data_IF_976893180054
#
_entry.id   IF_976893180054
#
_cell.length_a   1.000
_cell.length_b   1.000
_cell.length_c   1.000
_cell.angle_alpha   90.00
_cell.angle_beta   90.00
_cell.angle_gamma   90.00
#
_symmetry.space_group_name_H-M   'P 1'
#
loop_
_entity.id
_entity.type
_entity.pdbx_description
1 polymer ?
#
# COMPACT_ATOMS: atom_id res chain seq x y z
N UNK A 1 -21.93 -11.73 20.17
CA UNK A 1 -21.64 -13.37 19.20
C UNK A 1 -21.94 -12.72 17.76
N UNK A 2 -20.81 -12.70 17.06
CA UNK A 2 -20.82 -12.41 15.29
C UNK A 2 -21.88 -13.80 14.55
N UNK A 3 -22.28 -13.47 13.77
CA UNK A 3 -23.87 -14.83 13.08
C UNK A 3 -22.73 -15.22 12.33
N UNK A 4 -22.93 -16.55 12.87
CA UNK A 4 -22.09 -17.54 11.56
C UNK A 4 -22.26 -17.26 10.19
N UNK A 5 -21.18 -16.59 9.54
CA UNK A 5 -21.08 -16.43 8.21
C UNK A 5 -21.41 -17.66 7.25
N UNK A 6 -22.12 -17.02 6.44
CA UNK A 6 -22.31 -18.18 4.80
C UNK A 6 -20.84 -18.99 4.25
N UNK A 7 -21.17 -20.21 4.47
CA UNK A 7 -20.20 -21.30 4.02
C UNK A 7 -19.66 -20.21 2.29
N UNK A 8 -17.88 -19.98 2.81
CA UNK A 8 -17.80 -19.39 0.75
C UNK A 8 -17.30 -20.17 0.74
N UNK A 9 -16.67 -20.25 -1.19
CA UNK A 9 -15.70 -21.14 -1.39
C UNK A 9 -14.41 -21.11 -1.23
N UNK A 10 -14.03 -22.27 -1.49
CA UNK A 10 -12.81 -22.81 -0.13
C UNK A 10 -11.70 -22.45 -0.62
N UNK A 11 -11.41 -22.28 -1.98
CA UNK A 11 -10.29 -21.26 -3.00
C UNK A 11 -9.82 -19.68 -2.35
N UNK A 12 -11.10 -19.49 -1.72
CA UNK A 12 -10.76 -17.92 -0.66
C UNK A 12 -10.27 -17.99 0.68
N UNK A 13 -9.87 -19.00 0.69
CA UNK A 13 -8.69 -19.29 2.16
C UNK A 13 -7.73 -19.42 1.40
N UNK A 14 -6.40 -18.84 1.41
CA UNK A 14 -5.05 -19.02 0.90
C UNK A 14 -3.82 -19.10 1.65
N UNK A 15 -3.08 -19.58 1.62
CA UNK A 15 -1.44 -19.24 2.43
C UNK A 15 -1.33 -17.79 3.01
N UNK A 16 -2.20 -16.72 2.41
CA UNK A 16 -2.11 -15.18 3.00
C UNK A 16 -2.71 -15.56 4.13
N UNK A 17 -3.98 -16.07 4.14
CA UNK A 17 -5.08 -15.87 5.73
C UNK A 17 -3.98 -16.78 6.74
N UNK A 18 -3.36 -18.03 6.20
CA UNK A 18 -3.10 -18.89 7.57
C UNK A 18 -1.55 -18.08 7.87
N UNK A 19 -0.74 -17.29 6.95
CA UNK A 19 0.33 -16.62 7.14
C UNK A 19 0.11 -15.50 8.48
N UNK A 20 -0.80 -14.37 7.72
CA UNK A 20 -0.92 -12.91 9.04
C UNK A 20 -1.86 -13.73 9.81
N UNK A 21 -3.13 -14.85 9.55
CA UNK A 21 -4.10 -15.21 10.63
C UNK A 21 -5.46 -14.24 10.55
N UNK A 22 -5.79 -13.96 9.13
CA UNK A 22 -6.79 -13.44 8.45
C UNK A 22 -8.08 -14.48 7.69
N UNK A 23 -9.37 -13.97 7.58
CA UNK A 23 -10.15 -14.48 7.10
C UNK A 23 -9.86 -14.71 5.66
N UNK A 24 -9.83 -13.59 5.14
CA UNK A 24 -9.76 -13.22 3.39
C UNK A 24 -8.57 -12.70 3.14
N UNK A 25 -7.93 -13.32 1.83
CA UNK A 25 -6.77 -12.74 1.42
C UNK A 25 -7.00 -11.45 0.58
N UNK A 26 -7.27 -10.45 1.60
CA UNK A 26 -8.00 -8.85 0.96
C UNK A 26 -6.70 -8.10 1.87
N UNK A 27 -6.33 -7.63 1.38
CA UNK A 27 -5.31 -6.18 2.00
C UNK A 27 -5.35 -4.96 1.71
N UNK A 28 -5.85 -4.17 2.93
CA UNK A 28 -5.36 -3.10 2.48
C UNK A 28 -4.12 -2.20 2.92
N UNK A 29 -3.65 -1.88 1.57
CA UNK A 29 -2.15 -1.70 1.89
C UNK A 29 -1.68 0.08 2.96
N UNK A 30 -0.55 -0.30 3.41
CA UNK A 30 0.06 0.98 4.14
C UNK A 30 0.09 2.36 3.07
N UNK A 31 -1.10 3.66 3.10
CA UNK A 31 -0.63 4.58 2.71
C UNK A 31 -0.88 5.68 3.70
N UNK A 32 0.91 6.53 3.60
CA UNK A 32 0.56 7.73 4.23
C UNK A 32 -0.21 8.55 4.02
N UNK A 33 -0.67 9.26 5.76
CA UNK A 33 -1.43 9.73 5.90
C UNK A 33 -3.30 9.80 5.19
N UNK A 34 -3.43 8.29 5.07
CA UNK A 34 -4.52 7.55 4.92
C UNK A 34 -4.88 6.44 5.76
N UNK A 35 -3.91 5.77 5.63
CA UNK A 35 -3.86 4.62 6.87
C UNK A 35 -3.74 4.85 8.30
N UNK A 36 -4.84 5.27 8.39
CA UNK A 36 -4.72 5.62 9.98
C UNK A 36 -5.37 4.45 11.07
N UNK A 37 -5.57 4.49 12.56
CA UNK A 37 -5.93 3.59 13.19
C UNK A 37 -7.69 3.17 12.48
N UNK A 38 -8.72 4.13 12.28
CA UNK A 38 -9.51 3.72 11.88
C UNK A 38 -9.80 2.96 10.28
N UNK A 39 -9.15 3.43 9.67
CA UNK A 39 -9.64 2.33 8.38
C UNK A 39 -8.43 1.05 8.63
N UNK A 40 -7.79 0.87 9.23
CA UNK A 40 -7.17 -0.10 9.44
C UNK A 40 -7.94 -1.27 10.72
N UNK A 41 -8.35 -0.44 11.73
CA UNK A 41 -8.76 -1.56 12.47
C UNK A 41 -10.26 -2.04 11.94
N UNK A 42 -10.92 -0.60 11.22
CA UNK A 42 -12.12 -1.24 9.89
C UNK A 42 -11.88 -2.63 9.30
N UNK A 43 -11.18 -2.57 8.16
CA UNK A 43 -10.21 -3.49 7.46
C UNK A 43 -10.27 -5.05 8.60
N UNK A 44 -9.42 -4.95 9.39
CA UNK A 44 -8.91 -5.77 10.22
C UNK A 44 -10.48 -6.30 10.98
N UNK A 45 -11.28 -5.67 11.59
CA UNK A 45 -12.29 -6.25 11.73
C UNK A 45 -13.48 -6.85 10.71
N UNK A 46 -13.43 -6.18 9.65
CA UNK A 46 -13.81 -7.10 7.73
C UNK A 46 -13.75 -8.23 7.92
N UNK A 47 -12.20 -8.71 8.12
CA UNK A 47 -11.77 -10.02 8.02
C UNK A 47 -10.41 -9.63 6.71
N UNK A 48 -9.94 -8.71 6.20
CA UNK A 48 -9.41 -8.43 5.56
C UNK A 48 -7.88 -8.21 6.51
N UNK A 49 -6.72 -8.39 5.74
CA UNK A 49 -5.40 -7.28 6.52
C UNK A 49 -5.82 -6.25 6.32
N UNK A 50 -5.66 -5.59 7.77
CA UNK A 50 -5.25 -3.65 7.68
C UNK A 50 -4.03 -3.60 7.76
N UNK A 51 -3.01 -2.25 6.84
CA UNK A 51 -1.88 -2.15 7.09
C UNK A 51 -2.09 -0.37 7.93
N UNK A 52 -1.27 -0.42 9.05
CA UNK A 52 -1.12 1.17 9.33
C UNK A 52 -0.17 1.59 8.87
N UNK A 53 0.26 2.72 8.50
CA UNK A 53 1.34 3.59 8.12
C UNK A 53 1.64 4.46 9.25
N UNK A 54 2.97 3.95 8.86
CA UNK A 54 3.83 4.65 10.49
C UNK A 54 4.69 5.45 9.77
N UNK A 55 4.88 5.16 8.32
CA UNK A 55 6.16 6.46 7.57
C UNK A 55 6.11 7.57 8.21
N UNK A 56 5.33 7.95 8.37
CA UNK A 56 4.90 9.65 8.22
C UNK A 56 5.05 9.87 9.96
N UNK A 57 4.55 9.22 11.03
CA UNK A 57 4.71 8.81 12.66
C UNK A 57 6.33 8.69 13.30
N UNK A 58 6.63 9.93 14.60
CA UNK A 58 7.49 8.94 15.04
C UNK A 58 7.35 7.62 15.65
N UNK A 59 8.33 7.32 16.27
CA UNK A 59 8.37 6.34 17.46
C UNK A 59 6.97 5.60 18.28
N UNK A 60 7.01 7.37 18.91
CA UNK A 60 5.62 7.61 20.20
C UNK A 60 4.43 7.40 19.80
N UNK A 61 4.53 8.03 18.33
CA UNK A 61 3.15 8.12 17.62
C UNK A 61 2.23 7.19 16.88
N UNK A 62 3.85 6.26 16.32
CA UNK A 62 3.39 4.72 15.97
C UNK A 62 2.72 3.92 17.28
N UNK A 63 3.31 3.82 18.92
CA UNK A 63 3.34 3.29 19.69
C UNK A 63 1.68 3.77 19.54
N UNK A 64 1.03 4.83 19.90
CA UNK A 64 -0.28 5.46 20.09
C UNK A 64 -0.88 5.02 19.58
N UNK A 65 -0.67 4.96 17.88
CA UNK A 65 -1.93 4.19 16.56
C UNK A 65 -1.41 2.81 16.89
N UNK A 66 -0.91 2.30 17.14
CA UNK A 66 -1.06 0.73 17.14
C UNK A 66 -1.95 0.57 18.37
N UNK A 67 -2.06 1.24 19.26
CA UNK A 67 -3.03 1.12 20.63
C UNK A 67 -4.55 1.25 20.05
N UNK A 68 -4.48 2.17 19.88
CA UNK A 68 -5.97 3.09 19.01
C UNK A 68 -6.51 1.56 17.99
N UNK A 69 -5.56 1.08 17.15
CA UNK A 69 -5.88 0.43 16.15
C UNK A 69 -6.42 -0.92 17.25
N UNK A 70 -6.04 -1.67 18.51
CA UNK A 70 -6.30 -2.61 19.13
C UNK A 70 -7.51 -2.36 20.38
N UNK A 71 -7.29 -0.74 20.53
CA UNK A 71 -8.88 -0.72 21.31
C UNK A 71 -10.33 -0.62 20.65
N UNK A 72 -10.07 -1.05 18.86
CA UNK A 72 -11.55 -0.72 18.09
C UNK A 72 -11.40 -1.91 17.47
N UNK A 73 -10.19 -3.41 17.72
CA UNK A 73 -10.77 -4.53 16.89
C UNK A 73 -9.53 -5.39 17.84
N UNK A 74 -9.81 -6.67 17.64
CA UNK A 74 -8.90 -7.93 18.34
C UNK A 74 -8.18 -8.28 16.97
N UNK A 75 -8.68 -7.97 15.78
CA UNK A 75 -8.19 -8.73 14.62
C UNK A 75 -6.67 -8.54 14.39
N UNK A 76 -5.98 -9.32 13.82
CA UNK A 76 -4.96 -9.11 13.40
C UNK A 76 -4.89 -7.70 12.58
N UNK A 77 -3.59 -7.31 12.36
CA UNK A 77 -2.96 -6.22 11.61
C UNK A 77 -1.67 -5.91 11.68
N UNK A 78 -1.35 -4.96 10.68
CA UNK A 78 0.18 -4.94 10.23
C UNK A 78 0.50 -3.57 10.43
N UNK A 79 2.09 -3.00 10.47
CA UNK A 79 2.54 -2.02 10.19
C UNK A 79 3.68 -1.92 8.90
N UNK A 80 3.01 -0.73 8.20
CA UNK A 80 3.66 -0.68 6.78
C UNK A 80 4.84 0.57 7.98
N UNK A 81 6.35 0.47 7.48
CA UNK A 81 7.53 1.10 7.46
C UNK A 81 8.13 1.41 6.44
N UNK A 82 9.35 2.39 6.87
CA UNK A 82 10.07 2.94 5.38
C UNK A 82 11.51 2.11 5.47
N UNK A 83 11.67 1.15 4.76
CA UNK A 83 13.14 0.38 4.86
C UNK A 83 14.28 0.84 5.11
N UNK A 84 14.30 2.28 4.52
CA UNK A 84 15.44 2.97 4.72
C UNK A 84 15.70 3.50 5.63
N UNK A 85 14.45 3.84 6.79
CA UNK A 85 15.16 4.67 8.08
C UNK A 85 15.34 4.11 8.69
N UNK A 86 15.85 5.52 9.40
CA UNK A 86 17.45 4.95 10.40
C UNK A 86 16.83 4.20 11.78
N UNK A 87 15.87 4.63 12.13
CA UNK A 87 15.02 3.90 13.27
C UNK A 87 14.11 2.59 13.03
N UNK A 88 14.57 2.10 11.60
CA UNK A 88 13.43 0.67 11.09
C UNK A 88 13.73 -0.23 12.12
N UNK A 89 14.55 -0.95 12.72
CA UNK A 89 15.28 -1.77 13.19
C UNK A 89 14.31 -1.63 14.89
N UNK A 90 14.57 -1.01 15.41
CA UNK A 90 13.64 -0.05 16.83
C UNK A 90 12.33 -0.06 16.75
N UNK A 91 11.73 0.24 15.48
CA UNK A 91 10.19 -0.13 15.16
C UNK A 91 10.08 -1.41 14.61
N UNK A 92 10.68 -2.40 14.29
CA UNK A 92 10.73 -3.54 14.44
C UNK A 92 10.22 -3.76 15.82
N UNK A 93 11.39 -3.87 16.78
CA UNK A 93 11.21 -4.08 18.08
C UNK A 93 10.34 -3.47 19.09
N UNK A 94 9.69 -2.38 18.40
CA UNK A 94 7.89 -1.83 19.00
C UNK A 94 7.05 -2.56 18.49
N UNK A 95 6.90 -2.60 17.19
CA UNK A 95 6.06 -4.03 16.93
C UNK A 95 6.02 -5.49 17.60
N UNK A 96 6.93 -5.65 18.16
CA UNK A 96 7.20 -7.25 18.90
C UNK A 96 6.76 -6.68 20.43
N UNK A 97 7.02 -5.73 20.87
CA UNK A 97 6.86 -5.35 22.49
C UNK A 97 5.14 -5.36 22.36
N UNK A 98 4.49 -4.66 20.80
CA UNK A 98 3.26 -4.28 21.28
C UNK A 98 2.20 -5.19 20.86
N UNK A 99 2.84 -6.59 20.26
CA UNK A 99 2.47 -7.60 19.92
C UNK A 99 1.94 -7.81 18.35
N UNK A 100 2.54 -6.88 17.74
CA UNK A 100 2.05 -6.49 16.17
C UNK A 100 3.28 -7.70 15.43
N UNK A 101 2.59 -8.94 14.53
CA UNK A 101 3.52 -9.55 13.90
C UNK A 101 4.05 -9.50 12.59
N UNK A 102 3.17 -8.32 11.97
CA UNK A 102 3.40 -8.11 10.76
C UNK A 102 3.88 -6.83 10.24
N UNK A 103 5.17 -7.02 9.68
CA UNK A 103 6.06 -5.91 9.03
C UNK A 103 5.76 -5.58 7.65
N UNK A 104 4.83 -4.39 7.39
CA UNK A 104 4.89 -4.27 5.85
C UNK A 104 6.10 -3.08 5.73
N UNK A 105 6.50 -2.92 4.25
CA UNK A 105 7.24 -1.97 3.69
C UNK A 105 6.75 -1.76 2.02
N UNK A 106 7.29 -0.56 1.72
CA UNK A 106 6.41 0.32 0.68
C UNK A 106 7.87 0.09 -0.07
N UNK A 107 8.96 -0.06 0.06
CA UNK A 107 10.43 -0.88 -0.83
C UNK A 107 11.04 -1.94 0.06
N UNK A 108 11.36 -2.79 -0.28
CA UNK A 108 11.98 -3.87 0.44
C UNK A 108 13.48 -3.02 1.41
N UNK A 109 13.38 -3.23 2.63
CA UNK A 109 14.64 -2.98 3.26
C UNK A 109 15.77 -3.74 2.74
N UNK A 110 16.90 -3.38 3.30
CA UNK A 110 18.21 -4.09 2.93
C UNK A 110 18.08 -5.63 3.67
N UNK A 111 19.09 -6.46 3.11
CA UNK A 111 19.05 -7.55 3.77
C UNK A 111 19.33 -7.89 5.35
N UNK A 112 20.52 -7.31 5.96
CA UNK A 112 20.40 -7.45 7.09
C UNK A 112 19.60 -7.13 7.98
N UNK A 113 18.84 -6.28 7.60
CA UNK A 113 17.50 -5.62 8.40
C UNK A 113 16.65 -6.58 8.18
N UNK A 114 16.32 -7.29 7.48
CA UNK A 114 15.10 -8.14 6.90
C UNK A 114 15.47 -9.56 7.55
N UNK A 115 17.04 -9.91 8.13
CA UNK A 115 17.24 -10.96 8.69
C UNK A 115 16.83 -10.66 10.39
N UNK A 116 17.17 -9.13 10.83
CA UNK A 116 17.24 -9.26 12.24
C UNK A 116 15.88 -9.00 12.52
N UNK A 117 14.70 -8.46 11.43
CA UNK A 117 12.82 -8.35 11.86
C UNK A 117 12.70 -9.67 11.66
N UNK A 118 12.91 -10.86 11.36
CA UNK A 118 12.84 -11.82 11.17
C UNK A 118 12.99 -13.10 12.66
N UNK A 119 14.41 -12.60 12.83
CA UNK A 119 15.26 -13.59 13.61
C UNK A 119 14.04 -12.90 15.43
N UNK A 120 13.42 -11.40 15.60
CA UNK A 120 12.45 -10.97 16.32
C UNK A 120 11.75 -11.71 16.15
N UNK A 121 10.71 -12.93 14.94
CA UNK A 121 9.69 -13.53 14.62
C UNK A 121 8.60 -12.30 14.53
N UNK A 122 8.86 -11.52 13.53
CA UNK A 122 8.01 -10.54 12.64
C UNK A 122 7.89 -11.68 11.49
N UNK A 123 6.96 -11.53 10.57
CA UNK A 123 6.67 -11.18 8.96
C UNK A 123 6.61 -10.19 8.58
N UNK A 124 7.80 -10.26 7.57
CA UNK A 124 8.25 -9.10 7.08
C UNK A 124 7.86 -9.48 5.34
N UNK A 125 6.85 -8.28 5.37
CA UNK A 125 6.38 -8.38 3.79
C UNK A 125 6.45 -7.17 2.89
N UNK A 126 7.91 -7.24 2.13
CA UNK A 126 7.64 -5.72 1.28
C UNK A 126 6.88 -5.61 -0.16
N UNK A 127 6.87 -4.47 -0.96
CA UNK A 127 6.28 -4.25 -1.67
C UNK A 127 7.07 -4.08 -2.84
N UNK A 128 7.09 -4.69 -4.49
CA UNK A 128 8.05 -4.83 -5.15
C UNK A 128 7.06 -4.23 -6.82
N UNK A 129 8.05 -4.26 -7.55
CA UNK A 129 7.45 -3.84 -8.58
C UNK A 129 8.12 -4.21 -10.29
N UNK A 130 9.21 -5.59 -9.60
CA UNK A 130 9.84 -6.02 -11.10
C UNK A 130 10.31 -7.53 -9.85
N UNK A 131 10.52 -8.05 -11.31
CA UNK A 131 10.34 -10.18 -10.79
C UNK A 131 11.76 -10.16 -10.13
N UNK A 132 13.06 -9.39 -10.55
CA UNK A 132 14.48 -9.10 -9.88
C UNK A 132 14.51 -8.93 -8.40
N UNK A 133 13.62 -7.94 -8.29
CA UNK A 133 13.29 -7.57 -6.75
C UNK A 133 12.72 -8.65 -6.01
N UNK A 134 11.67 -9.49 -6.40
CA UNK A 134 11.09 -10.66 -5.46
C UNK A 134 12.21 -11.38 -5.22
N UNK A 135 12.88 -11.96 -6.58
CA UNK A 135 13.73 -13.13 -6.47
C UNK A 135 14.99 -12.54 -5.39
N UNK A 136 15.45 -11.56 -5.40
CA UNK A 136 16.12 -10.44 -4.38
C UNK A 136 15.77 -10.98 -2.91
N UNK A 137 14.89 -10.80 -2.76
CA UNK A 137 13.85 -10.40 -1.42
C UNK A 137 13.75 -11.92 -0.93
N UNK A 138 13.52 -12.85 -1.56
CA UNK A 138 13.03 -14.09 -1.37
C UNK A 138 14.28 -14.93 -0.87
N UNK A 139 15.63 -14.54 -1.66
CA UNK A 139 16.86 -15.28 -1.35
C UNK A 139 17.56 -14.29 0.20
N UNK A 140 16.98 -13.46 0.30
CA UNK A 140 16.72 -12.42 1.87
C UNK A 140 16.13 -13.15 3.10
N UNK A 141 15.14 -13.68 2.16
CA UNK A 141 14.39 -14.69 3.24
C UNK A 141 12.93 -14.40 3.87
N UNK A 142 12.12 -13.02 2.64
CA UNK A 142 11.27 -12.70 3.32
C UNK A 142 10.19 -13.36 3.05
N UNK A 143 8.47 -13.14 3.82
CA UNK A 143 7.78 -14.24 4.17
C UNK A 143 7.00 -14.54 3.20
N UNK A 144 6.40 -13.04 2.24
CA UNK A 144 5.63 -12.51 1.24
C UNK A 144 6.03 -11.32 0.25
N UNK A 145 5.62 -11.24 -0.54
CA UNK A 145 6.09 -10.00 -1.50
C UNK A 145 4.47 -9.34 -1.71
N UNK A 146 3.84 -8.27 -1.72
CA UNK A 146 3.59 -7.34 -2.79
C UNK A 146 3.85 -7.13 -4.09
N UNK A 147 3.32 -7.50 -5.22
CA UNK A 147 3.55 -7.33 -6.56
C UNK A 147 2.50 -6.47 -6.76
N UNK A 148 3.09 -4.98 -6.91
CA UNK A 148 1.82 -3.83 -7.66
C UNK A 148 2.88 -3.73 -9.29
N UNK A 149 1.46 -3.62 -10.01
CA UNK A 149 1.66 -3.58 -11.68
C UNK A 149 1.27 -1.76 -11.64
N UNK A 150 2.07 -1.59 -12.69
CA UNK A 150 1.93 -0.39 -13.36
C UNK A 150 0.79 0.60 -13.23
N UNK A 151 -0.71 -0.13 -13.09
CA UNK A 151 -1.94 0.54 -12.67
C UNK A 151 -2.27 1.10 -11.09
N UNK A 152 -1.22 0.41 -10.21
CA UNK A 152 -1.20 1.05 -8.97
C UNK A 152 -1.10 2.33 -9.01
N UNK A 153 -1.20 2.86 -7.72
CA UNK A 153 -1.06 4.42 -7.43
C UNK A 153 0.36 4.76 -6.27
N UNK A 154 0.57 5.88 -6.33
CA UNK A 154 2.04 5.94 -5.61
C UNK A 154 3.18 5.50 -6.36
N UNK A 155 4.33 4.85 -5.67
CA UNK A 155 5.49 4.81 -6.46
C UNK A 155 5.17 3.35 -7.12
N UNK A 156 5.57 3.15 -8.79
CA UNK A 156 4.68 2.28 -9.36
C UNK A 156 5.99 2.11 -10.67
N UNK A 157 6.12 0.89 -11.09
CA UNK A 157 6.44 0.40 -12.49
C UNK A 157 5.97 0.74 -13.62
N UNK A 158 6.47 0.26 -14.63
CA UNK A 158 5.80 0.27 -15.89
C UNK A 158 5.07 -0.78 -16.28
N UNK A 159 5.11 -1.71 -15.26
CA UNK A 159 4.53 -3.32 -15.76
C UNK A 159 3.08 -3.30 -15.61
N UNK A 160 2.36 -3.89 -16.49
CA UNK A 160 0.80 -3.76 -16.17
C UNK A 160 1.27 -5.38 -14.94
N UNK A 161 0.06 -5.24 -14.12
CA UNK A 161 -0.33 -6.40 -13.29
C UNK A 161 -0.34 -7.75 -13.79
N UNK A 162 -1.20 -7.80 -15.22
CA UNK A 162 -1.71 -8.60 -15.56
C UNK A 162 -0.28 -9.59 -16.15
N UNK A 163 1.16 -9.36 -16.23
CA UNK A 163 2.19 -9.34 -16.95
C UNK A 163 3.06 -9.84 -15.93
N UNK A 164 3.17 -8.95 -14.64
CA UNK A 164 4.05 -8.61 -14.07
C UNK A 164 3.81 -9.74 -12.91
N UNK A 165 2.78 -10.33 -12.21
CA UNK A 165 1.96 -10.76 -11.50
C UNK A 165 2.48 -12.28 -11.62
N UNK A 166 2.05 -12.84 -12.81
CA UNK A 166 2.46 -14.37 -13.26
C UNK A 166 4.16 -14.59 -13.51
N UNK A 167 4.83 -13.12 -13.74
CA UNK A 167 5.88 -13.61 -14.04
C UNK A 167 6.72 -13.39 -12.52
N UNK A 168 6.27 -12.89 -11.72
CA UNK A 168 7.12 -13.50 -10.14
C UNK A 168 6.61 -14.47 -9.41
N UNK A 169 5.34 -14.83 -9.94
CA UNK A 169 4.77 -15.99 -9.31
C UNK A 169 5.57 -17.46 -10.01
N UNK A 170 5.61 -17.58 -10.85
CA UNK A 170 7.12 -18.38 -11.71
C UNK A 170 8.24 -18.12 -11.14
N UNK A 171 8.74 -17.14 -10.41
CA UNK A 171 10.51 -17.41 -10.32
C UNK A 171 10.37 -16.95 -8.59
N UNK A 172 9.59 -17.02 -7.71
CA UNK A 172 9.98 -17.35 -6.53
C UNK A 172 8.76 -18.17 -5.73
N UNK A 173 9.07 -18.59 -4.82
CA UNK A 173 8.26 -19.69 -4.04
C UNK A 173 7.31 -19.47 -2.43
N UNK A 174 7.57 -18.03 -2.69
CA UNK A 174 7.39 -17.63 -1.24
C UNK A 174 5.69 -17.02 -1.80
N UNK A 175 4.87 -16.79 -0.94
CA UNK A 175 3.54 -16.15 -1.45
C UNK A 175 3.44 -15.00 -2.42
N UNK A 176 2.64 -14.61 -3.45
CA UNK A 176 2.73 -13.62 -3.77
C UNK A 176 1.23 -12.68 -3.73
N UNK A 177 1.27 -11.60 -2.95
CA UNK A 177 0.44 -10.67 -2.92
C UNK A 177 0.03 -9.73 -4.34
N UNK A 178 -0.66 -9.68 -5.07
CA UNK A 178 -0.83 -9.12 -6.25
C UNK A 178 -1.55 -7.45 -5.66
N UNK A 179 -1.50 -6.42 -6.62
CA UNK A 179 -1.59 -5.23 -6.22
C UNK A 179 -1.97 -4.51 -7.69
N UNK A 180 -2.48 -3.52 -7.56
CA UNK A 180 -2.30 -2.17 -8.81
C UNK A 180 -3.76 -2.85 -9.85
N UNK A 181 -4.55 -2.01 -9.87
CA UNK A 181 -5.95 -2.03 -10.76
C UNK A 181 -7.06 -3.07 -9.65
N UNK A 182 -7.19 -3.61 -8.81
CA UNK A 182 -8.09 -4.36 -8.03
C UNK A 182 -8.92 -3.23 -7.25
N UNK A 183 -10.18 -3.67 -7.64
CA UNK A 183 -11.30 -3.33 -6.15
C UNK A 183 -12.27 -4.14 -6.35
N UNK A 184 -12.43 -5.34 -6.97
CA UNK A 184 -13.43 -6.06 -7.11
C UNK A 184 -13.65 -7.62 -6.84
N UNK A 185 -14.62 -8.61 -6.77
CA UNK A 185 -14.42 -9.79 -6.41
C UNK A 185 -13.89 -10.56 -7.61
N UNK A 186 -14.21 -9.93 -9.02
CA UNK A 186 -13.66 -10.47 -10.04
C UNK A 186 -12.26 -10.41 -10.04
N UNK A 187 -11.59 -9.09 -9.90
CA UNK A 187 -10.44 -8.96 -9.73
C UNK A 187 -9.28 -9.49 -8.37
N UNK A 188 -9.96 -10.31 -7.78
CA UNK A 188 -9.48 -11.20 -6.47
C UNK A 188 -9.29 -12.49 -7.26
N UNK A 189 -10.67 -12.94 -7.89
CA UNK A 189 -10.42 -14.47 -9.04
C UNK A 189 -9.67 -14.25 -9.55
N UNK A 190 -9.36 -13.35 -10.50
CA UNK A 190 -8.11 -13.35 -11.23
C UNK A 190 -7.06 -12.61 -11.14
N UNK A 191 -6.45 -12.20 -9.79
CA UNK A 191 -4.85 -12.72 -9.37
C UNK A 191 -4.80 -14.14 -8.43
N UNK A 192 -5.79 -15.01 -7.87
CA UNK A 192 -6.10 -16.18 -7.68
C UNK A 192 -5.53 -17.41 -8.92
N UNK A 193 -6.25 -16.74 -9.66
CA UNK A 193 -6.09 -17.56 -11.01
C UNK A 193 -4.66 -17.58 -11.96
N UNK A 194 -4.05 -15.92 -11.36
CA UNK A 194 -2.35 -15.82 -11.92
C UNK A 194 -1.69 -16.59 -10.74
N UNK A 195 -2.30 -17.18 -9.92
CA UNK A 195 -1.13 -18.19 -9.05
C UNK A 195 -0.72 -17.14 -7.45
N UNK A 196 -0.78 -15.80 -7.87
CA UNK A 196 -1.20 -14.78 -6.16
C UNK A 196 -2.67 -15.49 -5.31
N UNK A 197 -1.90 -15.14 -4.25
CA UNK A 197 -2.62 -15.99 -2.91
C UNK A 197 -2.82 -14.69 -2.42
N UNK A 198 -3.69 -13.53 -2.94
CA UNK A 198 -4.54 -12.33 -2.34
C UNK A 198 -4.51 -11.21 -3.03
N UNK A 199 -5.22 -10.39 -3.23
CA UNK A 199 -4.92 -8.97 -3.72
C UNK A 199 -4.70 -8.14 -2.18
N UNK A 200 -4.00 -6.54 -2.99
CA UNK A 200 -3.74 -6.04 -1.82
C UNK A 200 -4.31 -4.01 -2.88
N UNK A 201 -4.94 -3.48 -2.39
CA UNK A 201 -5.52 -2.45 -2.58
C UNK A 201 -5.50 -0.98 -1.79
N UNK A 202 -5.25 -0.08 -2.58
CA UNK A 202 -4.81 1.25 -2.03
C UNK A 202 -6.04 2.20 -2.12
N UNK A 203 -6.39 2.41 -3.40
CA UNK A 203 -7.45 3.49 -4.30
C UNK A 203 -9.00 2.86 -3.22
N UNK A 204 -8.83 1.62 -3.67
CA UNK A 204 -10.59 0.70 -3.22
C UNK A 204 -10.50 1.00 -1.62
N UNK A 205 -9.98 1.12 -1.12
CA UNK A 205 -9.89 1.20 0.88
C UNK A 205 -9.63 2.97 1.48
N UNK A 206 -9.32 3.75 0.44
CA UNK A 206 -9.33 4.80 0.53
C UNK A 206 -10.33 5.62 0.55
N UNK A 207 -11.35 5.09 -0.70
CA UNK A 207 -12.57 4.91 -0.84
C UNK A 207 -13.79 4.72 -0.37
N UNK A 208 -13.44 4.50 1.13
CA UNK A 208 -14.15 3.96 2.24
C UNK A 208 -15.42 4.62 2.97
N UNK A 209 -16.11 4.89 3.48
CA UNK A 209 -16.58 5.84 4.56
C UNK A 209 -15.49 6.02 5.98
N UNK A 210 -15.03 4.43 6.15
CA UNK A 210 -14.20 4.37 7.41
C UNK A 210 -12.87 4.95 7.00
N UNK A 211 -12.48 5.50 5.75
CA UNK A 211 -11.06 6.37 5.77
C UNK A 211 -11.39 7.98 6.02
N UNK A 212 -10.40 8.32 6.97
CA UNK A 212 -10.49 9.76 7.38
C UNK A 212 -10.43 10.76 6.36
N UNK A 213 -10.07 10.55 5.32
CA UNK A 213 -9.45 11.36 4.06
C UNK A 213 -11.18 12.32 3.91
N UNK A 214 -11.06 13.48 3.96
CA UNK A 214 -12.29 14.43 4.25
C UNK A 214 -12.89 13.78 2.67
N UNK A 215 -14.32 14.14 2.71
CA UNK A 215 -15.01 13.62 1.42
C UNK A 215 -15.21 14.94 0.52
N UNK A 216 -14.61 15.93 0.60
CA UNK A 216 -14.17 16.74 -0.41
C UNK A 216 -13.05 16.10 -1.43
N UNK A 217 -11.94 15.84 -0.64
CA UNK A 217 -10.82 15.16 -1.16
C UNK A 217 -11.43 13.72 -2.09
N UNK A 218 -12.32 13.04 -1.52
CA UNK A 218 -12.19 11.73 -1.71
C UNK A 218 -13.54 12.02 -3.13
N UNK A 219 -14.14 13.14 -3.06
CA UNK A 219 -15.21 13.49 -4.26
C UNK A 219 -14.17 13.89 -5.20
N UNK A 220 -12.94 13.75 -5.36
CA UNK A 220 -12.36 14.34 -6.54
C UNK A 220 -11.39 13.06 -6.94
N UNK A 221 -11.90 12.54 -6.28
CA UNK A 221 -11.23 10.78 -6.97
C UNK A 221 -12.45 10.52 -7.37
N UNK A 222 -13.74 10.08 -7.00
CA UNK A 222 -14.74 10.12 -8.18
C UNK A 222 -15.38 10.93 -9.54
N UNK A 223 -14.49 12.27 -9.20
CA UNK A 223 -14.96 12.25 -10.79
C UNK A 223 -13.73 12.11 -11.71
N UNK A 224 -13.02 10.89 -11.17
CA UNK A 224 -11.81 10.67 -12.48
C UNK A 224 -12.12 9.80 -12.98
N UNK A 225 -11.85 9.59 -14.65
CA UNK A 225 -11.98 8.54 -15.59
C UNK A 225 -10.59 7.51 -15.44
N UNK A 226 -10.63 6.83 -16.12
CA UNK A 226 -9.27 5.52 -16.05
C UNK A 226 -8.35 6.06 -16.56
N UNK A 227 -8.33 7.52 -17.68
CA UNK A 227 -7.13 7.87 -17.82
C UNK A 227 -7.04 9.38 -17.35
N UNK A 228 -7.11 9.59 -16.62
CA UNK A 228 -7.27 10.72 -15.62
C UNK A 228 -5.98 10.34 -14.62
N UNK A 229 -5.05 9.95 -14.48
CA UNK A 229 -3.97 9.70 -13.97
C UNK A 229 -2.54 9.79 -14.51
N UNK A 230 -1.64 10.18 -14.31
CA UNK A 230 -0.17 10.45 -15.02
C UNK A 230 0.72 9.39 -14.12
N UNK A 231 1.80 8.83 -14.75
CA UNK A 231 3.08 8.34 -13.82
C UNK A 231 4.04 9.24 -14.12
N UNK A 232 4.75 9.98 -13.31
CA UNK A 232 5.67 11.34 -13.20
C UNK A 232 6.83 10.81 -12.18
N UNK A 233 8.50 10.91 -12.35
CA UNK A 233 9.19 11.44 -11.43
C UNK A 233 9.38 12.84 -10.89
N UNK A 234 8.49 13.30 -11.11
CA UNK A 234 8.67 15.13 -11.07
C UNK A 234 8.68 15.29 -9.63
N UNK A 235 7.72 14.31 -8.53
CA UNK A 235 7.69 14.68 -7.50
C UNK A 235 8.46 14.40 -6.69
N UNK A 236 9.22 13.62 -6.64
CA UNK A 236 10.76 13.41 -5.61
C UNK A 236 11.49 12.64 -6.58
N UNK A 237 11.78 12.62 -7.73
CA UNK A 237 12.90 11.58 -8.60
C UNK A 237 12.09 9.96 -8.78
N UNK A 238 11.67 9.70 -8.45
CA UNK A 238 11.16 8.06 -8.38
C UNK A 238 10.05 8.35 -8.96
N UNK A 239 9.01 7.44 -10.31
CA UNK A 239 7.82 7.27 -10.64
C UNK A 239 6.81 6.85 -9.84
N UNK A 240 6.29 8.01 -9.84
CA UNK A 240 4.72 8.31 -9.10
C UNK A 240 3.50 8.15 -9.95
N UNK A 241 2.31 7.12 -9.77
CA UNK A 241 1.14 7.65 -10.24
C UNK A 241 0.36 8.30 -9.23
N UNK A 242 -0.26 9.44 -9.81
CA UNK A 242 -1.05 10.23 -9.32
C UNK A 242 -2.37 10.55 -10.20
N UNK A 243 -3.28 11.07 -9.35
CA UNK A 243 -4.36 11.85 -10.36
C UNK A 243 -3.82 12.75 -11.19
N UNK A 244 -4.49 13.24 -12.57
CA UNK A 244 -3.95 14.26 -13.09
C UNK A 244 -4.57 15.69 -12.67
N UNK A 245 -4.26 16.56 -12.04
CA UNK A 245 -4.83 17.50 -11.24
C UNK A 245 -4.38 19.04 -11.94
N UNK A 246 -4.72 19.82 -11.68
CA UNK A 246 -4.43 21.39 -12.56
C UNK A 246 -2.55 21.76 -11.69
N UNK A 247 -3.20 21.10 -9.97
CA UNK A 247 -1.48 21.03 -9.23
C UNK A 247 -0.31 20.36 -9.86
N UNK A 248 -0.88 19.06 -10.56
CA UNK A 248 0.10 18.24 -11.11
C UNK A 248 0.77 18.60 -12.60
N UNK A 249 -0.46 19.50 -13.33
CA UNK A 249 -0.26 19.62 -14.97
C UNK A 249 0.74 20.71 -14.56
N UNK A 250 0.38 21.94 -13.72
CA UNK A 250 1.88 23.13 -13.42
C UNK A 250 3.11 22.51 -13.29
N UNK A 251 3.10 21.78 -11.86
CA UNK A 251 4.67 20.82 -11.79
C UNK A 251 5.64 20.17 -12.78
N UNK A 252 4.40 19.34 -14.14
CA UNK A 252 4.73 18.70 -15.69
C UNK A 252 5.45 20.21 -15.87
N UNK A 253 4.68 21.18 -15.76
CA UNK A 253 5.24 22.10 -17.07
C UNK A 253 6.13 23.10 -16.33
N UNK A 254 6.61 22.82 -14.76
CA UNK A 254 8.12 24.37 -14.47
C UNK A 254 9.12 23.45 -14.65
N UNK A 255 10.14 24.27 -14.71
CA UNK A 255 11.50 24.74 -15.23
C UNK A 255 12.42 24.00 -14.46
N UNK A 256 13.33 23.84 -14.49
CA UNK A 256 14.07 22.85 -13.29
C UNK A 256 14.73 23.74 -12.29
N UNK A 257 14.84 25.61 -12.10
CA UNK A 257 15.21 26.19 -11.27
C UNK A 257 14.19 26.50 -10.36
N UNK A 258 12.88 26.14 -10.79
CA UNK A 258 11.61 26.64 -10.45
C UNK A 258 11.21 25.47 -9.04
N UNK A 259 11.97 24.33 -9.62
CA UNK A 259 11.17 23.08 -8.97
C UNK A 259 12.65 23.15 -7.99
N UNK A 260 13.75 23.58 -8.07
CA UNK A 260 14.77 23.04 -6.82
C UNK A 260 14.16 24.07 -5.81
N UNK A 261 13.68 25.31 -5.85
CA UNK A 261 13.29 26.24 -5.19
C UNK A 261 12.25 25.75 -4.19
N UNK A 262 11.12 25.26 -5.03
CA UNK A 262 10.12 24.53 -4.58
C UNK A 262 10.48 23.23 -3.15
N UNK A 263 11.38 22.57 -3.86
CA UNK A 263 11.77 21.50 -3.08
C UNK A 263 12.53 21.52 -1.51
N UNK A 264 13.53 22.84 -1.91
CA UNK A 264 13.89 23.22 -0.68
C UNK A 264 12.74 23.82 0.51
N UNK A 265 11.73 24.95 0.64
CA UNK A 265 10.48 25.26 0.80
C UNK A 265 10.00 23.80 1.55
N UNK A 266 9.69 22.79 0.70
CA UNK A 266 9.14 21.56 1.30
C UNK A 266 9.91 21.12 2.45
N UNK A 267 11.08 21.14 2.14
CA UNK A 267 12.41 20.21 3.22
C UNK A 267 12.41 21.18 4.31
N UNK A 268 12.63 22.37 4.18
CA UNK A 268 12.07 23.49 5.35
C UNK A 268 10.87 22.90 5.87
N UNK A 269 9.69 22.85 5.35
CA UNK A 269 7.95 22.70 5.84
C UNK A 269 8.27 21.38 6.45
N UNK A 270 8.71 20.31 5.74
CA UNK A 270 9.00 18.71 6.28
C UNK A 270 9.65 18.93 7.62
N UNK A 271 10.54 19.57 7.63
CA UNK A 271 11.37 19.60 8.96
C UNK A 271 10.47 20.33 10.33
N UNK A 272 9.67 21.09 9.89
CA UNK A 272 9.04 22.10 10.96
C UNK A 272 7.37 21.12 11.34
N UNK A 273 7.20 19.85 10.45
CA UNK A 273 6.07 19.21 10.80
C UNK A 273 6.69 17.87 11.69
N UNK A 274 7.74 17.20 11.22
CA UNK A 274 8.05 16.36 11.33
C UNK A 274 8.80 16.02 12.83
N UNK A 275 9.54 17.45 13.43
CA UNK A 275 10.07 17.79 14.60
C UNK A 275 11.63 17.47 14.74
N UNK A 276 12.10 16.64 12.81
CA UNK A 276 13.46 16.32 12.66
C UNK A 276 14.78 17.61 12.79
N UNK A 277 15.74 17.08 13.46
CA UNK A 277 16.93 18.07 13.53
C UNK A 277 16.96 18.23 12.20
N UNK A 278 18.16 18.89 12.14
CA UNK A 278 18.89 19.54 10.76
C UNK A 278 19.59 18.64 10.59
N UNK A 279 20.33 18.22 11.14
CA UNK A 279 21.40 17.04 11.37
C UNK A 279 20.94 15.28 11.47
N UNK A 280 19.62 15.40 11.39
CA UNK A 280 18.56 14.17 10.91
C UNK A 280 18.32 13.77 10.04
N UNK A 281 17.55 15.22 9.58
CA UNK A 281 17.64 15.22 7.79
C UNK A 281 18.68 15.44 6.89
N UNK A 282 19.72 15.58 6.93
CA UNK A 282 21.05 15.24 6.25
C UNK A 282 21.44 13.91 6.62
N UNK A 283 21.55 13.35 7.66
CA UNK A 283 21.69 11.83 7.94
C UNK A 283 20.61 10.96 7.26
N UNK A 284 19.19 11.71 6.83
CA UNK A 284 18.40 10.45 6.04
C UNK A 284 19.24 10.81 4.81
N UNK A 285 19.35 11.91 4.28
CA UNK A 285 19.65 12.76 2.65
C UNK A 285 20.59 11.52 2.47
N UNK A 286 21.88 11.43 3.17
CA UNK A 286 22.66 10.71 2.97
C UNK A 286 22.62 9.41 3.29
N UNK A 287 21.89 8.80 4.36
CA UNK A 287 21.37 6.99 4.13
C UNK A 287 20.53 6.77 2.59
N UNK A 288 19.56 7.60 2.18
CA UNK A 288 18.99 7.75 0.48
C UNK A 288 19.61 7.73 -0.33
N UNK A 289 20.22 8.77 -0.50
CA UNK A 289 21.62 8.68 -1.43
C UNK A 289 22.55 7.78 -1.97
N UNK A 290 22.61 6.88 -0.46
CA UNK A 290 23.66 5.08 -0.89
C UNK A 290 22.87 4.24 -1.46
N UNK A 291 21.50 4.22 -0.39
CA UNK A 291 20.27 3.31 -0.40
C UNK A 291 19.49 2.89 -2.05
N UNK A 292 19.78 3.99 -2.66
CA UNK A 292 18.66 4.47 -3.82
C UNK A 292 19.64 4.67 -4.81
N UNK A 293 20.81 5.00 -5.21
CA UNK A 293 21.81 5.61 -6.06
C UNK A 293 21.38 6.84 -6.60
N UNK A 294 20.72 7.84 -5.55
CA UNK A 294 20.01 8.69 -6.17
C UNK A 294 21.49 10.37 -6.45
N UNK A 295 20.88 10.67 -7.67
CA UNK A 295 21.29 11.90 -7.49
C UNK A 295 21.46 13.01 -6.17
N UNK A 296 22.19 14.64 -5.96
CA UNK A 296 21.30 15.24 -4.90
C UNK A 296 20.31 16.13 -4.95
N UNK A 297 19.75 15.86 -6.19
CA UNK A 297 18.90 16.94 -6.74
C UNK A 297 17.71 15.84 -6.18
N UNK A 298 17.66 14.52 -6.93
CA UNK A 298 16.52 13.66 -5.87
C UNK A 298 16.64 13.57 -4.75
N UNK A 299 17.42 13.94 -3.59
CA UNK A 299 17.41 13.58 -2.56
C UNK A 299 16.71 14.86 -1.85
N UNK A 300 17.42 16.48 -2.53
CA UNK A 300 16.07 17.49 -1.94
C UNK A 300 14.68 17.47 -2.34
N UNK A 301 14.69 16.60 -3.35
CA UNK A 301 12.99 16.61 -4.03
C UNK A 301 12.28 15.50 -3.12
N UNK A 302 13.20 14.34 -2.87
CA UNK A 302 12.11 13.33 -1.39
C UNK A 302 11.06 14.13 -0.38
N UNK A 303 12.07 15.25 -0.37
CA UNK A 303 10.61 15.80 1.02
C UNK A 303 9.83 16.85 0.52
N UNK A 304 9.46 16.50 -0.79
CA UNK A 304 8.13 17.00 -1.63
C UNK A 304 7.11 16.04 -1.60
N UNK A 305 7.14 15.04 -1.86
CA UNK A 305 6.41 13.92 -1.73
C UNK A 305 5.29 14.03 -0.69
N UNK A 306 6.22 13.78 0.88
CA UNK A 306 5.25 13.74 2.27
C UNK A 306 4.26 15.08 2.14
N UNK A 307 5.14 16.11 1.73
CA UNK A 307 4.46 17.53 1.99
C UNK A 307 2.93 17.54 0.91
N UNK A 308 3.91 17.22 -0.12
CA UNK A 308 2.31 17.68 -1.12
C UNK A 308 1.30 16.59 -1.04
N UNK A 309 1.25 14.74 0.06
CA UNK A 309 0.35 14.33 0.59
C UNK A 309 -0.26 14.70 1.37
N UNK A 310 0.57 15.27 2.62
CA UNK A 310 0.13 16.11 3.98
C UNK A 310 -0.99 16.84 3.31
N UNK A 311 -0.99 18.20 2.22
CA UNK A 311 -1.53 19.27 1.86
C UNK A 311 -3.22 18.75 1.46
N UNK A 312 -3.02 17.59 0.37
CA UNK A 312 -4.28 16.94 -0.11
C UNK A 312 -4.76 16.17 1.18
N UNK A 313 -4.11 15.30 2.01
CA UNK A 313 -4.99 14.49 2.80
C UNK A 313 -5.45 14.61 4.13
N UNK A 314 -4.54 15.23 4.48
CA UNK A 314 -4.59 15.96 5.64
C UNK A 314 -5.50 17.36 5.58
N UNK A 315 -4.70 18.41 4.72
CA UNK A 315 -4.89 19.83 5.30
C UNK A 315 -6.29 20.18 4.00
N UNK A 316 -6.92 18.73 3.23
CA UNK A 316 -8.05 19.15 2.06
C UNK A 316 -7.51 20.12 0.86
N UNK A 317 -6.34 20.23 0.71
CA UNK A 317 -5.82 20.90 -0.32
C UNK A 317 -5.44 20.21 -1.57
N UNK A 318 -6.69 19.79 -1.95
CA UNK A 318 -6.22 19.25 -3.77
C UNK A 318 -5.58 19.81 -4.66
N UNK A 319 -5.85 21.63 -4.37
CA UNK A 319 -5.16 22.33 -5.55
C UNK A 319 -3.64 22.44 -5.09
N UNK A 320 -3.23 21.93 -4.03
CA UNK A 320 -1.78 22.24 -3.95
C UNK A 320 -0.95 20.77 -3.73
N UNK A 321 -1.97 19.60 -3.12
CA UNK A 321 -1.53 18.48 -2.85
C UNK A 321 -1.17 17.46 -4.24
N UNK A 322 -0.36 16.10 -3.73
CA UNK A 322 -0.70 14.67 -4.91
C UNK A 322 -1.98 13.94 -4.21
N UNK A 323 -2.47 13.74 -4.79
CA UNK A 323 -3.63 12.70 -5.08
C UNK A 323 -3.44 11.19 -5.39
N UNK A 324 -2.12 10.75 -4.94
CA UNK A 324 -2.05 8.80 -4.77
C UNK A 324 -3.33 8.15 -5.28
N UNK A 325 -2.75 8.03 -6.60
CA UNK A 325 -3.86 6.98 -7.09
C UNK A 325 -3.73 6.03 -8.29
N UNK A 326 -4.41 4.84 -7.99
CA UNK A 326 -4.31 3.74 -9.14
C UNK A 326 -5.39 4.14 -10.16
N UNK A 327 -5.30 3.60 -11.87
CA UNK A 327 -6.02 4.13 -12.82
C UNK A 327 -7.64 3.36 -12.46
N UNK A 328 -7.56 2.79 -11.29
CA UNK A 328 -8.72 1.92 -10.50
C UNK A 328 -10.00 2.98 -10.19
N UNK A 329 -9.43 4.00 -10.15
CA UNK A 329 -9.74 5.29 -9.29
C UNK A 329 -11.40 5.30 -10.85
N UNK A 330 -10.86 5.52 -11.93
CA UNK A 330 -11.98 5.89 -13.14
C UNK A 330 -13.53 4.51 -12.99
N UNK A 331 -12.95 3.44 -12.12
CA UNK A 331 -13.78 2.31 -12.31
C UNK A 331 -14.38 2.40 -11.06
N UNK A 332 -14.38 3.50 -9.80
CA UNK A 332 -15.00 3.52 -8.59
C UNK A 332 -16.15 4.67 -8.77
N UNK A 333 -17.05 4.22 -7.78
CA UNK A 333 -18.45 5.06 -8.22
C UNK A 333 -19.11 5.30 -6.82
N UNK A 334 -18.69 4.77 -5.46
CA UNK A 334 -19.09 4.58 -4.10
C UNK A 334 -18.12 4.67 -3.13
N UNK A 335 -19.12 4.54 -1.55
CA UNK A 335 -17.78 5.35 -0.85
C UNK A 335 -18.34 3.37 0.25
N UNK A 336 -18.55 3.02 0.44
CA UNK A 336 -19.10 1.29 1.83
C UNK A 336 -18.13 1.72 2.58
N UNK A 337 -18.27 1.47 3.59
CA UNK A 337 -17.67 0.82 4.90
C UNK A 337 -17.02 -0.49 3.74
N UNK A 338 -15.53 -0.80 4.71
CA UNK A 338 -14.86 -1.89 4.63
C UNK A 338 -15.36 -3.10 4.86
N UNK A 339 -16.68 -2.94 5.63
CA UNK A 339 -17.32 -4.32 6.08
C UNK A 339 -17.84 -4.60 4.90
N UNK A 340 -18.95 -3.91 4.44
CA UNK A 340 -20.21 -4.30 2.98
C UNK A 340 -18.67 -3.66 1.54
N UNK A 341 -17.25 -3.08 2.01
CA UNK A 341 -16.68 -3.52 0.34
C UNK A 341 -16.10 -5.14 0.70
N UNK A 342 -15.69 -5.55 1.57
CA UNK A 342 -15.05 -7.13 1.71
C UNK A 342 -16.06 -7.95 1.65
N UNK A 343 -17.35 -7.70 2.34
CA UNK A 343 -18.44 -8.43 2.23
C UNK A 343 -18.92 -8.69 0.70
N UNK A 344 -18.42 -7.76 0.05
CA UNK A 344 -19.04 -7.79 -1.74
C UNK A 344 -18.45 -8.48 -2.61
N UNK A 345 -16.68 -8.00 -1.87
CA UNK A 345 -15.61 -8.39 -2.43
C UNK A 345 -15.57 -10.44 -2.75
N UNK A 346 -16.20 -10.47 -1.41
CA UNK A 346 -15.95 -12.13 -1.27
C UNK A 346 -17.34 -12.35 -1.60
N UNK A 347 -18.48 -12.25 -1.80
CA UNK A 347 -19.72 -12.88 -2.38
C UNK A 347 -19.44 -12.73 -3.67
N UNK A 348 -19.01 -11.99 -4.76
CA UNK A 348 -18.80 -11.67 -6.04
C UNK A 348 -17.48 -12.82 -6.54
N UNK A 349 -16.54 -13.04 -5.84
CA UNK A 349 -15.84 -14.03 -6.00
C UNK A 349 -15.82 -15.25 -5.88
N UNK A 350 -16.63 -15.67 -4.47
CA UNK A 350 -17.47 -16.69 -4.48
C UNK A 350 -18.43 -16.89 -5.72
N UNK A 351 -19.19 -16.11 -5.82
CA UNK A 351 -20.00 -16.28 -7.36
C UNK A 351 -19.45 -16.66 -8.61
N UNK A 352 -18.26 -15.83 -8.61
CA UNK A 352 -17.02 -16.01 -9.90
C UNK A 352 -16.72 -17.52 -9.97
N UNK A 353 -15.93 -17.90 -8.59
CA UNK A 353 -15.92 -19.27 -8.81
C UNK A 353 -16.83 -20.44 -9.31
N UNK A 354 -17.40 -20.33 -7.78
CA UNK A 354 -18.86 -20.89 -8.47
C UNK A 354 -19.57 -21.12 -9.41
N UNK A 355 -19.68 -20.19 -10.60
CA UNK A 355 -19.70 -20.27 -11.77
C UNK A 355 -18.69 -20.93 -12.90
N UNK A 356 -17.44 -20.30 -12.60
CA UNK A 356 -16.48 -21.20 -13.14
C UNK A 356 -15.95 -22.81 -12.89
N UNK A 357 -16.28 -23.37 -12.03
CA UNK A 357 -16.35 -24.46 -11.73
C UNK A 357 -17.56 -25.23 -11.52
N UNK A 358 -18.92 -24.83 -12.11
CA UNK A 358 -20.01 -25.40 -12.01
C UNK A 358 -20.38 -25.51 -13.40
N UNK A 359 -19.83 -24.91 -14.59
CA UNK A 359 -19.43 -24.75 -15.80
C UNK A 359 -19.30 -25.99 -16.76
N UNK A 360 -17.91 -26.42 -16.09
CA UNK A 360 -17.14 -27.64 -16.91
C UNK A 360 -18.09 -29.12 -16.38
N UNK A 361 -18.95 -29.04 -15.60
CA UNK A 361 -19.55 -30.58 -15.63
C UNK A 361 -20.81 -30.90 -16.16
N UNK A 362 -21.61 -29.93 -17.07
CA UNK A 362 -22.48 -30.28 -17.64
C UNK A 362 -22.01 -30.70 -19.38
N UNK A 363 -20.57 -31.08 -19.65
CA UNK A 363 -20.30 -30.94 -21.14
C UNK A 363 -20.12 -33.01 -20.93
N UNK A 364 -20.12 -33.52 -20.03
CA UNK A 364 -19.71 -34.69 -20.17
C UNK A 364 -20.64 -36.22 -20.17
N UNK A 365 -21.91 -35.93 -20.64
CA UNK A 365 -23.11 -36.34 -20.69
C UNK A 365 -23.57 -36.20 -22.02
N UNK A 366 -23.33 -36.50 -23.39
CA UNK A 366 -24.18 -36.15 -24.23
C UNK A 366 -23.40 -37.32 -25.51
#
# INVERSE_FOLDING_TARGET
MSAPIAPVHPALHTALCDLVGVRYPIVQTGMGYVSGPELTAATAAAGGLGILASATLSLDETRDAIRAVRERTDAPFGVNMRGDSPDVLERGQLLVREGVRIASFALAPHERVIRELKDSGLVVIPSIGARRHAEKVQAWGVDAVVVQGGEGGGHTGGVPTSILVPQVVDAVDIPVIAAGGFRDGRGLVAALAQGAVGIAMGTRFLLTSDSTVRDSVKAEYLKRGVTDTVVTPVLDGIPQRVLRTEAVERLLRERAPARLVRSLRHAVAFRKVSGTSWSDLVREGLAMRRSHELGWSQVVMAANTPMMLRASMVDGRTDLGTLASGQVTGVIDDLPSCAELVERIVAEADAVLTRLTTAGGAQGER
#
